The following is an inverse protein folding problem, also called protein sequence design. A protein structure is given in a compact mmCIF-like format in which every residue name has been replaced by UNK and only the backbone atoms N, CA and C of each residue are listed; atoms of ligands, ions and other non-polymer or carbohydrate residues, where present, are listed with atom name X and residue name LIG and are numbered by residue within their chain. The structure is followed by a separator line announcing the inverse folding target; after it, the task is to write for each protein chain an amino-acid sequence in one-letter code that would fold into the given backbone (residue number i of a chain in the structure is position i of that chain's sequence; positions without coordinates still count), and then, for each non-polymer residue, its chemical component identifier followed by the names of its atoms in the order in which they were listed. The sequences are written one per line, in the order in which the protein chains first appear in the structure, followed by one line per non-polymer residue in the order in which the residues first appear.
data_IF_178875486597
#
_entry.id   IF_178875486597
#
_cell.length_a   1.000
_cell.length_b   1.000
_cell.length_c   1.000
_cell.angle_alpha   90.00
_cell.angle_beta   90.00
_cell.angle_gamma   90.00
#
_symmetry.space_group_name_H-M   'P 1'
#
loop_
_entity.id
_entity.type
_entity.pdbx_description
1 polymer ?
#
# COMPACT_ATOMS: atom_id res chain seq x y z
N UNK A 1 0.11 16.98 -6.30
CA UNK A 1 -1.18 15.82 -5.75
C UNK A 1 -0.42 14.14 -5.77
N UNK A 2 -0.51 13.58 -5.02
CA UNK A 2 0.11 12.38 -4.96
C UNK A 2 -0.94 11.16 -5.97
N UNK A 3 -0.56 10.71 -6.78
CA UNK A 3 -1.08 9.30 -7.53
C UNK A 3 -0.66 8.05 -6.77
N UNK A 4 -1.78 7.50 -6.54
CA UNK A 4 -1.37 5.98 -5.90
C UNK A 4 -1.93 4.61 -7.02
N UNK A 5 -1.33 4.17 -7.33
CA UNK A 5 -2.17 2.31 -8.06
C UNK A 5 -1.28 1.80 -7.69
N UNK A 6 -1.96 -0.27 -7.37
CA UNK A 6 -1.15 -0.82 -7.62
C UNK A 6 -1.46 -1.94 -8.81
N UNK A 7 -0.68 -1.55 -9.75
CA UNK A 7 -1.30 -2.53 -11.21
C UNK A 7 -1.13 -3.67 -11.46
N UNK A 8 0.03 -4.59 -10.35
CA UNK A 8 0.12 -6.08 -10.57
C UNK A 8 0.83 -6.64 -9.26
N UNK A 9 0.83 -7.59 -9.37
CA UNK A 9 1.35 -8.58 -7.84
C UNK A 9 2.40 -9.25 -8.82
N UNK A 10 3.81 -9.00 -7.37
CA UNK A 10 4.99 -9.76 -8.40
C UNK A 10 5.03 -10.92 -7.45
N UNK A 11 5.62 -12.24 -7.95
CA UNK A 11 5.94 -12.97 -7.16
C UNK A 11 7.47 -13.26 -7.26
N UNK A 12 8.22 -13.28 -5.97
CA UNK A 12 9.83 -13.26 -5.80
C UNK A 12 10.12 -14.32 -4.91
N UNK A 13 11.30 -15.56 -5.48
CA UNK A 13 11.41 -16.47 -5.04
C UNK A 13 12.82 -16.15 -4.32
N UNK A 14 12.80 -16.51 -3.21
CA UNK A 14 13.72 -16.28 -2.04
C UNK A 14 15.18 -17.27 -2.52
N UNK A 15 16.16 -17.95 -2.40
CA UNK A 15 16.98 -17.97 -1.91
C UNK A 15 16.78 -19.66 -1.31
N UNK A 16 15.96 -19.58 -0.51
CA UNK A 16 14.88 -20.68 0.27
C UNK A 16 14.38 -21.37 -1.08
N UNK A 17 14.03 -21.07 -1.78
CA UNK A 17 12.81 -21.09 -3.05
C UNK A 17 11.24 -20.87 -2.22
N UNK A 18 11.05 -20.05 -1.20
CA UNK A 18 9.75 -19.33 -0.91
C UNK A 18 9.49 -18.81 -2.06
N UNK A 19 7.92 -18.47 -2.40
CA UNK A 19 7.21 -17.18 -2.89
C UNK A 19 7.23 -16.80 -2.47
N UNK A 20 7.49 -15.24 -2.25
CA UNK A 20 6.76 -13.89 -1.51
C UNK A 20 6.00 -13.86 -2.53
N UNK A 21 4.67 -13.27 -2.37
CA UNK A 21 3.49 -12.18 -3.03
C UNK A 21 4.16 -10.81 -2.72
N UNK A 22 4.19 -9.91 -3.60
CA UNK A 22 4.96 -8.75 -3.56
C UNK A 22 3.70 -7.76 -4.02
N UNK A 23 2.84 -6.80 -4.15
CA UNK A 23 2.02 -5.49 -4.55
C UNK A 23 3.08 -4.72 -5.20
N UNK A 24 3.12 -4.16 -6.69
CA UNK A 24 3.73 -3.22 -7.22
C UNK A 24 2.99 -2.18 -7.56
N UNK A 25 3.26 -1.49 -6.20
CA UNK A 25 2.60 0.17 -5.86
C UNK A 25 3.29 1.07 -6.68
N UNK A 26 2.70 1.58 -7.70
CA UNK A 26 3.28 2.80 -8.51
C UNK A 26 2.92 4.06 -7.90
N UNK A 27 3.77 5.20 -7.77
CA UNK A 27 3.44 6.19 -7.45
C UNK A 27 4.10 7.20 -8.13
N UNK A 28 2.73 8.45 -8.42
CA UNK A 28 3.20 9.53 -9.41
C UNK A 28 3.13 10.70 -8.13
N UNK A 29 4.00 11.52 -8.38
CA UNK A 29 4.34 12.92 -7.61
C UNK A 29 5.12 13.67 -8.31
N UNK A 30 4.74 15.09 -8.07
CA UNK A 30 5.46 16.07 -8.99
C UNK A 30 6.35 16.25 -10.70
N UNK A 31 5.62 14.98 -10.90
CA UNK A 31 5.77 14.45 -12.51
C UNK A 31 6.77 13.40 -12.64
N UNK A 32 7.65 12.80 -11.50
CA UNK A 32 8.19 11.99 -11.00
C UNK A 32 7.62 10.15 -10.90
N UNK A 33 7.41 9.33 -11.53
CA UNK A 33 6.79 8.53 -11.41
C UNK A 33 8.28 7.11 -10.67
N UNK A 34 7.29 6.52 -10.04
CA UNK A 34 8.61 5.46 -9.39
C UNK A 34 7.46 3.92 -9.21
N UNK A 35 8.00 2.99 -8.77
CA UNK A 35 7.52 1.84 -8.21
C UNK A 35 8.08 1.10 -6.55
N UNK A 36 7.40 0.91 -5.87
CA UNK A 36 7.63 0.26 -4.97
C UNK A 36 7.01 -1.01 -4.29
N UNK A 37 7.59 -2.06 -3.91
CA UNK A 37 7.38 -3.98 -3.76
C UNK A 37 7.15 -3.79 -2.27
N UNK A 38 6.20 -4.43 -1.85
CA UNK A 38 5.35 -4.27 -0.64
C UNK A 38 4.76 -5.76 -0.56
N UNK A 39 5.73 -5.99 1.29
CA UNK A 39 4.57 -7.17 1.03
C UNK A 39 2.94 -7.00 1.68
N UNK A 40 1.58 -7.84 1.64
CA UNK A 40 0.58 -7.80 2.55
C UNK A 40 0.61 -7.55 3.82
N UNK A 41 2.07 -7.81 4.79
CA UNK A 41 2.31 -7.55 6.15
C UNK A 41 2.78 -6.09 6.55
N UNK A 42 3.28 -5.98 5.41
CA UNK A 42 3.84 -4.10 5.19
C UNK A 42 2.75 -3.38 5.37
N UNK A 43 1.61 -3.60 4.39
CA UNK A 43 0.27 -2.64 4.72
C UNK A 43 -0.22 -2.76 6.12
N UNK A 44 -0.50 -3.88 6.61
CA UNK A 44 -1.03 -4.20 7.91
C UNK A 44 -0.02 -3.19 9.11
N UNK A 45 1.18 -2.89 8.92
CA UNK A 45 2.23 -2.81 9.93
C UNK A 45 1.92 -1.18 9.54
N UNK A 46 1.80 -0.70 8.65
CA UNK A 46 1.35 1.01 8.05
C UNK A 46 0.04 1.35 8.72
N UNK A 47 -0.72 0.03 8.55
CA UNK A 47 -1.95 0.21 8.75
C UNK A 47 -2.02 0.72 10.30
N UNK A 48 -1.33 -0.14 11.30
CA UNK A 48 -1.39 -0.11 12.78
C UNK A 48 -0.73 1.43 13.07
N UNK A 49 0.34 1.81 11.89
CA UNK A 49 1.04 3.20 12.37
C UNK A 49 0.00 3.91 12.12
N UNK A 50 -0.67 4.25 11.21
CA UNK A 50 -1.74 5.58 10.76
C UNK A 50 -3.09 5.83 11.23
N UNK A 51 -3.35 4.49 12.04
CA UNK A 51 -4.45 4.96 12.73
C UNK A 51 -4.77 5.14 14.47
N UNK A 52 -3.34 5.06 14.73
CA UNK A 52 -2.96 6.27 15.74
C UNK A 52 -2.63 7.79 15.91
N UNK A 53 -2.65 7.96 14.48
CA UNK A 53 -1.80 9.31 13.64
C UNK A 53 -3.66 10.21 13.65
N UNK A 54 -4.51 9.58 12.26
CA UNK A 54 -5.53 9.80 11.54
C UNK A 54 -6.59 9.17 11.57
N UNK A 55 -7.45 9.08 11.44
CA UNK A 55 -8.76 7.97 11.81
C UNK A 55 -8.56 7.58 9.88
N UNK A 56 -8.30 6.18 10.33
CA UNK A 56 -7.96 5.56 8.62
C UNK A 56 -9.63 4.39 8.49
N UNK A 57 -10.06 4.54 7.33
CA UNK A 57 -10.39 3.41 6.84
C UNK A 57 -10.52 1.98 7.63
N UNK A 58 -11.60 1.29 7.20
CA UNK A 58 -11.32 -0.13 7.77
C UNK A 58 -10.29 -0.81 6.52
N UNK A 59 -9.57 -1.95 7.15
CA UNK A 59 -8.30 -2.44 6.75
C UNK A 59 -9.04 -3.72 5.75
N UNK A 60 -8.39 -3.60 4.92
CA UNK A 60 -8.39 -5.11 3.91
C UNK A 60 -7.48 -6.21 4.52
N UNK A 61 -8.17 -6.84 5.65
CA UNK A 61 -7.69 -8.30 6.48
C UNK A 61 -8.20 -9.06 6.14
N UNK A 62 -7.30 -9.99 5.94
CA UNK A 62 -7.72 -11.67 5.95
C UNK A 62 -8.61 -12.21 7.19
N UNK A 63 -8.34 -11.67 8.05
CA UNK A 63 -9.06 -11.95 9.54
C UNK A 63 -10.80 -11.64 9.65
N UNK A 64 -11.28 -10.22 8.49
CA UNK A 64 -12.62 -10.08 8.23
C UNK A 64 -13.66 -11.13 7.88
N UNK A 65 -14.31 -12.08 8.61
CA UNK A 65 -15.21 -13.16 7.79
C UNK A 65 -15.72 -12.97 6.42
N UNK A 66 -16.10 -11.62 5.91
CA UNK A 66 -16.50 -11.21 4.42
C UNK A 66 -15.10 -11.39 3.79
N UNK A 67 -13.96 -11.23 4.16
CA UNK A 67 -13.24 -10.69 3.25
C UNK A 67 -12.44 -12.13 2.91
N UNK A 68 -12.36 -12.99 3.70
CA UNK A 68 -11.31 -14.48 3.43
C UNK A 68 -11.76 -15.30 2.36
N UNK A 69 -12.59 -14.97 1.12
CA UNK A 69 -12.47 -15.90 0.11
C UNK A 69 -12.75 -15.07 -0.99
N UNK A 70 -12.47 -13.94 -0.70
CA UNK A 70 -12.32 -12.76 -2.04
C UNK A 70 -10.97 -12.85 -2.80
N UNK A 71 -11.39 -12.94 -4.32
CA UNK A 71 -10.34 -13.26 -5.33
C UNK A 71 -9.04 -12.30 -5.42
N UNK A 72 -7.79 -12.42 -5.42
CA UNK A 72 -6.68 -11.56 -5.45
C UNK A 72 -6.65 -10.55 -6.47
N UNK A 73 -7.49 -10.40 -7.22
CA UNK A 73 -7.52 -9.29 -8.20
C UNK A 73 -8.31 -8.01 -7.14
N UNK A 74 -9.52 -8.68 -6.40
CA UNK A 74 -9.87 -7.45 -5.19
C UNK A 74 -9.02 -6.98 -4.55
N UNK A 75 -8.02 -8.15 -3.48
CA UNK A 75 -7.46 -7.47 -2.64
C UNK A 75 -6.67 -6.74 -2.94
N UNK A 76 -6.37 -6.74 -4.04
CA UNK A 76 -5.19 -5.47 -4.74
C UNK A 76 -5.88 -4.28 -4.69
N UNK A 77 -6.71 -4.39 -5.91
CA UNK A 77 -8.05 -3.21 -5.65
C UNK A 77 -7.89 -2.60 -4.21
N UNK A 78 -8.68 -3.41 -3.12
CA UNK A 78 -8.91 -2.60 -1.73
C UNK A 78 -8.10 -2.39 -0.97
N UNK A 79 -6.55 -2.99 -0.96
CA UNK A 79 -4.71 -2.17 -0.94
C UNK A 79 -5.30 -0.60 -1.78
N UNK A 80 -5.31 -0.75 -2.90
CA UNK A 80 -5.32 0.45 -3.74
C UNK A 80 -5.87 1.32 -3.30
N UNK A 81 -7.39 1.59 -3.41
CA UNK A 81 -8.28 2.12 -2.69
C UNK A 81 -8.26 2.35 -1.30
N UNK A 82 -7.76 1.77 -0.49
CA UNK A 82 -7.56 2.20 1.08
C UNK A 82 -6.05 3.20 1.05
N UNK A 83 -4.96 2.95 0.25
CA UNK A 83 -3.99 3.96 0.07
C UNK A 83 -4.70 5.23 -0.55
N UNK A 84 -5.23 5.26 -1.53
CA UNK A 84 -5.93 6.90 -2.46
C UNK A 84 -7.02 7.29 -1.09
N UNK A 85 -7.49 6.43 -0.47
CA UNK A 85 -8.76 7.29 0.34
C UNK A 85 -8.04 7.83 1.36
N UNK A 86 -6.91 7.37 2.10
CA UNK A 86 -5.89 7.92 2.91
C UNK A 86 -5.34 9.42 2.26
N UNK A 87 -4.98 9.11 1.25
CA UNK A 87 -4.20 10.13 0.86
C UNK A 87 -5.14 11.16 0.45
N UNK A 88 -6.76 10.93 0.19
CA UNK A 88 -7.59 12.10 -0.32
C UNK A 88 -8.27 12.64 0.98
N UNK A 89 -8.70 11.76 1.41
CA UNK A 89 -9.02 12.73 3.04
C UNK A 89 -7.98 12.95 3.81
N UNK A 90 -6.82 13.03 3.25
CA UNK A 90 -6.01 13.95 4.44
C UNK A 90 -5.25 14.88 3.91
N UNK A 91 -5.41 16.61 4.05
CA UNK A 91 -5.00 17.64 3.53
C UNK A 91 -3.30 17.37 3.98
N UNK A 92 -2.91 16.90 4.85
CA UNK A 92 -1.21 16.62 5.02
C UNK A 92 -1.03 15.41 5.03
N UNK A 93 -0.56 14.71 4.02
CA UNK A 93 -0.65 13.05 4.34
C UNK A 93 0.39 12.82 4.95
N UNK A 94 0.02 11.66 6.07
CA UNK A 94 1.17 11.63 7.03
C UNK A 94 2.12 10.65 6.42
N UNK A 95 3.59 11.09 7.67
CA UNK A 95 4.61 10.94 7.16
C UNK A 95 5.49 9.80 7.21
N UNK A 96 4.34 8.79 7.64
CA UNK A 96 4.62 7.27 7.53
C UNK A 96 4.01 6.80 6.11
N UNK A 97 3.01 7.09 5.77
CA UNK A 97 2.95 6.72 4.50
C UNK A 97 3.34 7.11 3.36
N UNK A 98 4.17 8.60 3.11
CA UNK A 98 5.02 8.70 2.30
C UNK A 98 6.37 7.88 2.48
N UNK A 99 6.59 7.77 3.69
CA UNK A 99 7.60 6.97 3.77
C UNK A 99 7.82 5.62 3.29
N UNK A 100 6.27 4.66 3.34
CA UNK A 100 5.91 3.56 2.78
C UNK A 100 6.21 3.70 0.73
N UNK A 101 5.55 5.02 0.69
CA UNK A 101 5.35 5.15 -0.83
C UNK A 101 6.83 5.49 -1.23
N UNK A 102 7.82 5.76 -0.61
CA UNK A 102 9.31 6.51 -0.78
C UNK A 102 9.16 7.78 -1.27
N UNK A 103 8.27 8.64 -1.10
CA UNK A 103 8.07 9.73 -1.61
C UNK A 103 9.30 11.10 -1.35
N UNK A 104 9.62 10.58 -0.05
CA UNK A 104 10.49 11.93 0.27
C UNK A 104 11.85 11.34 -0.02
N UNK A 105 12.45 10.50 -0.55
CA UNK A 105 13.78 10.11 -1.13
C UNK A 105 13.71 11.05 -2.32
N UNK A 106 13.25 11.85 -3.35
CA UNK A 106 13.37 12.87 -4.00
C UNK A 106 13.85 14.73 -4.07
N UNK A 107 13.75 14.65 -2.87
CA UNK A 107 14.31 16.25 -2.29
C UNK A 107 16.13 16.06 -1.94
N UNK A 108 16.73 16.02 -3.22
CA UNK A 108 18.21 16.48 -3.04
C UNK A 108 18.08 17.21 -4.13
#
# INVERSE_FOLDING_TARGET
MIEVSIPSMEREVDDSGKSKKLFRVEVLFNERKHFVLRRTGEFQALHRKLKKIVQTPDFPSKRSPHLRTKPLKQRRQELEDYIQEIIYHNEDVPQVLLDFLHVKHFHT
#
